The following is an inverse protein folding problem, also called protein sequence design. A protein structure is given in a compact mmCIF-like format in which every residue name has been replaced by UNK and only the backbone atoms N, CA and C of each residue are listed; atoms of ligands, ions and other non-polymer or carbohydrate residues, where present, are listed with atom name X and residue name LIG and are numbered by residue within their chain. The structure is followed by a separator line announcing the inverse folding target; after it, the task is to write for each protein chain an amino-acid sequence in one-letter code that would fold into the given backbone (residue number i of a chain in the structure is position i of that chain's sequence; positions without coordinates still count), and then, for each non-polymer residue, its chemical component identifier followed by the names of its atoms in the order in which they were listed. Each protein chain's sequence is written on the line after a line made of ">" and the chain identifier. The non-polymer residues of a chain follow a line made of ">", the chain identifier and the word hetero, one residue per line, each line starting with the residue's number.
data_IF_641056719430
#
_entry.id   IF_641056719430
#
_cell.length_a   1.000
_cell.length_b   1.000
_cell.length_c   1.000
_cell.angle_alpha   90.00
_cell.angle_beta   90.00
_cell.angle_gamma   90.00
#
_symmetry.space_group_name_H-M   'P 1'
#
loop_
_entity.id
_entity.type
_entity.pdbx_description
1 polymer ?
#
# COMPACT_ATOMS: atom_id res chain seq x y z
N UNK A 1 17.80 4.58 -10.17
CA UNK A 1 16.97 5.78 -10.19
C UNK A 1 16.57 5.76 -8.26
N UNK A 2 17.63 6.29 -7.37
CA UNK A 2 16.73 5.96 -5.63
C UNK A 2 15.97 6.79 -5.35
N UNK A 3 15.21 6.49 -4.42
CA UNK A 3 13.86 6.90 -4.06
C UNK A 3 14.09 8.45 -3.61
N UNK A 4 12.99 9.84 -3.89
CA UNK A 4 13.61 11.12 -3.41
C UNK A 4 12.45 11.20 -1.29
N UNK A 5 13.38 12.38 -0.90
CA UNK A 5 13.29 12.51 0.00
C UNK A 5 11.70 12.60 0.01
N UNK A 6 11.06 13.58 -0.62
CA UNK A 6 9.52 13.82 -0.72
C UNK A 6 8.94 12.38 -0.99
N UNK A 7 9.48 12.29 -2.07
CA UNK A 7 8.28 10.55 -2.61
C UNK A 7 8.66 9.78 -1.03
N UNK A 8 9.36 9.36 -0.36
CA UNK A 8 9.54 9.24 1.08
C UNK A 8 8.53 9.29 1.63
N UNK A 9 8.72 10.73 2.39
CA UNK A 9 7.38 11.52 3.08
C UNK A 9 6.44 10.56 2.37
N UNK A 10 5.75 11.79 1.28
CA UNK A 10 4.59 10.93 1.04
C UNK A 10 3.82 9.45 0.76
N UNK A 11 5.07 8.41 0.77
CA UNK A 11 4.77 7.09 1.40
C UNK A 11 4.33 6.53 2.71
N UNK A 12 5.59 7.26 3.22
CA UNK A 12 5.24 7.46 5.43
C UNK A 12 3.71 7.70 5.27
N UNK A 13 2.81 9.16 4.71
CA UNK A 13 1.92 9.54 4.84
C UNK A 13 0.76 8.63 4.17
N UNK A 14 0.75 8.34 3.00
CA UNK A 14 0.60 7.09 2.71
C UNK A 14 0.28 6.00 3.57
N UNK A 15 1.15 5.54 3.75
CA UNK A 15 0.73 4.03 4.29
C UNK A 15 0.41 4.17 6.10
N UNK A 16 0.31 5.62 6.26
CA UNK A 16 -0.73 5.89 7.80
C UNK A 16 -1.81 5.44 7.46
N UNK A 17 -2.09 6.46 6.75
CA UNK A 17 -3.32 6.28 6.33
C UNK A 17 -3.96 4.87 5.75
N UNK A 18 -3.24 4.77 5.35
CA UNK A 18 -3.48 2.82 4.85
C UNK A 18 -3.84 2.17 5.95
N UNK A 19 -3.04 2.54 7.58
CA UNK A 19 -2.67 1.50 8.76
C UNK A 19 -3.91 2.13 9.23
N UNK A 20 -4.41 3.48 9.29
CA UNK A 20 -5.37 3.98 10.10
C UNK A 20 -7.02 3.18 9.31
N UNK A 21 -6.71 3.22 7.76
CA UNK A 21 -8.18 2.60 7.46
C UNK A 21 -7.95 1.49 7.90
N UNK A 22 -6.98 0.16 7.79
CA UNK A 22 -7.34 -1.15 8.20
C UNK A 22 -7.58 -1.56 9.71
N UNK A 23 -6.46 -0.60 10.14
CA UNK A 23 -6.96 -0.59 12.11
C UNK A 23 -7.88 -0.37 12.56
N UNK A 24 -8.51 1.07 12.10
CA UNK A 24 -9.78 1.59 12.72
C UNK A 24 -11.53 1.26 11.70
N UNK A 25 -11.46 1.12 10.83
CA UNK A 25 -12.49 0.48 9.88
C UNK A 25 -13.32 -0.86 9.88
N UNK A 26 -14.30 -0.91 9.58
CA UNK A 26 -14.80 -1.91 8.97
C UNK A 26 -14.55 -2.25 7.84
N UNK A 27 -14.76 -3.61 7.61
CA UNK A 27 -14.81 -4.16 6.29
C UNK A 27 -14.90 -3.16 5.24
N UNK A 28 -16.21 -3.17 5.04
CA UNK A 28 -17.41 -2.25 3.99
C UNK A 28 -16.81 -0.53 4.53
N UNK A 29 -16.92 0.01 5.13
CA UNK A 29 -16.14 1.16 5.25
C UNK A 29 -15.04 1.47 4.87
N UNK A 30 -13.89 0.69 5.25
CA UNK A 30 -12.74 0.91 4.83
C UNK A 30 -12.43 0.16 3.45
N UNK A 31 -13.22 -0.36 2.87
CA UNK A 31 -13.40 -0.27 1.02
C UNK A 31 -13.22 0.72 0.60
N UNK A 32 -14.44 1.66 1.01
CA UNK A 32 -15.14 2.63 0.32
C UNK A 32 -13.99 3.70 0.82
N UNK A 33 -13.29 3.55 1.75
CA UNK A 33 -12.41 4.60 2.01
C UNK A 33 -10.90 4.61 0.91
N UNK A 34 -10.50 3.06 1.21
CA UNK A 34 -8.95 2.70 0.23
C UNK A 34 -8.95 3.12 -1.23
N UNK A 35 -9.94 2.92 -1.94
CA UNK A 35 -10.09 2.69 -3.42
C UNK A 35 -9.56 4.79 -3.52
N UNK A 36 -9.48 5.55 -2.62
CA UNK A 36 -8.86 6.87 -2.99
C UNK A 36 -7.25 6.69 -2.81
N UNK A 37 -6.79 5.71 -2.08
CA UNK A 37 -5.52 5.88 -1.85
C UNK A 37 -4.76 4.61 -2.70
N UNK A 38 -5.56 3.57 -3.10
CA UNK A 38 -4.93 2.48 -4.22
C UNK A 38 -4.89 2.96 -5.58
N UNK A 39 -3.99 1.93 -6.53
CA UNK A 39 -3.65 2.32 -7.44
C UNK A 39 -5.23 2.15 -8.45
N UNK A 40 -5.14 2.69 -9.62
CA UNK A 40 -6.77 1.99 -10.35
C UNK A 40 -6.39 1.08 -10.97
N UNK A 41 -5.47 0.35 -10.84
CA UNK A 41 -5.47 -0.95 -11.26
C UNK A 41 -5.74 -2.07 -10.17
N UNK A 42 -6.36 -1.64 -9.24
CA UNK A 42 -6.68 -2.50 -7.97
C UNK A 42 -8.34 -2.43 -7.75
N UNK A 43 -8.79 -1.37 -8.77
CA UNK A 43 -10.47 -1.26 -8.70
C UNK A 43 -11.00 -1.45 -9.98
N UNK A 44 -12.10 -1.72 -9.91
CA UNK A 44 -13.51 -2.16 -11.30
C UNK A 44 -14.65 -1.58 -10.46
N UNK A 45 -14.76 -0.84 -11.49
CA UNK A 45 -16.65 -0.25 -11.58
C UNK A 45 -16.66 0.97 -10.20
N UNK A 46 -15.21 1.44 -10.21
CA UNK A 46 -15.35 2.04 -9.12
C UNK A 46 -15.06 1.64 -7.38
N UNK A 47 -15.14 0.72 -7.55
CA UNK A 47 -14.70 -0.15 -5.93
C UNK A 47 -13.37 -1.20 -6.22
N UNK A 48 -13.36 -1.63 -5.05
CA UNK A 48 -12.23 -2.30 -4.92
C UNK A 48 -12.19 -3.70 -5.88
N UNK A 49 -11.58 -4.36 -6.43
CA UNK A 49 -11.69 -5.24 -7.28
C UNK A 49 -11.70 -6.39 -6.23
N UNK A 50 -13.26 -7.27 -6.64
CA UNK A 50 -13.39 -8.92 -5.97
C UNK A 50 -11.91 -9.62 -5.34
N UNK A 51 -10.84 -9.36 -5.96
CA UNK A 51 -10.24 -10.95 -6.12
C UNK A 51 -9.26 -9.99 -4.85
N UNK A 52 -8.78 -8.56 -5.45
CA UNK A 52 -8.26 -8.19 -4.32
C UNK A 52 -8.44 -7.92 -2.82
N UNK A 53 -9.82 -7.65 -2.79
CA UNK A 53 -10.61 -7.63 -1.59
C UNK A 53 -10.44 -8.83 -0.44
N UNK A 54 -10.56 -9.82 -1.56
CA UNK A 54 -10.45 -11.85 -0.90
C UNK A 54 -9.33 -11.96 -0.45
N UNK A 55 -8.04 -11.72 -1.21
CA UNK A 55 -7.04 -12.09 -0.93
C UNK A 55 -5.76 -11.29 -0.76
N UNK A 56 -5.91 -9.51 -0.95
CA UNK A 56 -5.03 -8.94 -0.17
C UNK A 56 -5.83 -7.63 0.90
N UNK A 57 -6.82 -7.37 0.36
CA UNK A 57 -7.30 -6.29 1.89
C UNK A 57 -7.74 -7.27 2.70
N UNK A 58 -8.39 -8.23 2.61
CA UNK A 58 -9.27 -8.83 4.07
C UNK A 58 -8.18 -9.52 4.83
N UNK A 59 -6.97 -9.91 4.10
CA UNK A 59 -5.60 -10.44 5.02
C UNK A 59 -5.23 -8.92 5.84
N UNK A 60 -4.75 -8.07 4.77
CA UNK A 60 -3.96 -6.69 5.37
C UNK A 60 -5.06 -6.33 6.39
N UNK A 61 -5.80 -5.94 6.62
CA UNK A 61 -7.37 -5.51 7.49
C UNK A 61 -6.88 -6.46 8.94
N UNK A 62 -6.96 -8.04 8.85
CA UNK A 62 -6.61 -8.71 9.95
C UNK A 62 -5.55 -8.64 10.50
N UNK A 63 -4.45 -8.54 9.87
CA UNK A 63 -3.30 -8.37 10.28
C UNK A 63 -2.30 -7.13 10.66
N UNK A 64 -3.50 -6.40 10.28
CA UNK A 64 -2.86 -4.11 10.39
C UNK A 64 -2.78 -4.07 11.80
N UNK A 65 -3.45 -5.01 12.80
CA UNK A 65 -3.47 -4.44 14.45
C UNK A 65 -1.99 -5.30 14.77
N UNK A 66 -1.22 -6.07 14.32
CA UNK A 66 0.05 -6.20 14.49
C UNK A 66 1.27 -4.87 13.95
N UNK A 67 0.71 -4.35 13.31
CA UNK A 67 2.00 -3.50 12.52
C UNK A 67 1.78 -2.05 13.74
N UNK A 68 3.39 -1.55 13.80
CA UNK A 68 3.48 -0.13 14.65
C UNK A 68 2.45 0.54 13.72
N UNK A 69 1.89 1.54 14.64
CA UNK A 69 1.05 3.13 14.29
C UNK A 69 1.27 3.94 15.24
N UNK A 70 1.84 5.07 14.79
CA UNK A 70 2.15 5.39 12.94
C UNK A 70 3.19 4.86 12.66
N UNK A 71 3.48 4.59 11.50
CA UNK A 71 4.30 3.49 10.73
C UNK A 71 5.65 3.77 10.78
N UNK A 72 6.43 2.61 10.76
CA UNK A 72 7.99 2.64 11.41
C UNK A 72 8.29 1.83 9.88
N UNK A 73 9.23 2.41 9.27
CA UNK A 73 9.50 1.50 8.13
C UNK A 73 11.06 1.00 8.51
N UNK A 74 11.25 0.04 8.23
CA UNK A 74 12.68 -1.46 9.04
C UNK A 74 13.45 -1.65 7.56
N UNK A 75 12.62 -1.15 6.18
CA UNK A 75 13.21 -1.39 5.04
C UNK A 75 12.57 -1.08 4.05
N UNK A 76 13.22 0.27 2.94
CA UNK A 76 12.78 0.22 1.56
C UNK A 76 13.38 -0.27 0.14
N UNK A 77 13.17 -1.02 -0.29
CA UNK A 77 13.65 -1.62 -1.59
C UNK A 77 12.70 -1.26 -3.09
N UNK A 78 13.52 -1.24 -4.24
CA UNK A 78 13.04 -0.49 -5.07
C UNK A 78 12.83 -1.73 -6.31
N UNK A 79 11.63 -2.11 -6.90
CA UNK A 79 11.24 -3.06 -7.62
C UNK A 79 11.37 -2.63 -8.88
N UNK A 80 12.42 -4.21 -9.75
CA UNK A 80 12.26 -3.29 -11.79
C UNK A 80 10.84 -3.45 -12.41
N UNK A 81 9.87 -3.39 -11.66
CA UNK A 81 8.68 -2.87 -12.40
C UNK A 81 8.62 -1.35 -12.66
N UNK A 82 8.34 -0.85 -13.94
CA UNK A 82 8.24 0.79 -14.63
C UNK A 82 7.28 0.98 -15.24
N UNK A 83 6.23 -0.20 -14.64
CA UNK A 83 4.49 0.38 -14.88
C UNK A 83 4.10 -0.72 -14.04
N UNK A 84 2.60 -0.30 -14.23
CA UNK A 84 1.41 -0.90 -13.15
C UNK A 84 0.10 -1.00 -14.30
N UNK A 85 -0.88 -1.69 -14.10
CA UNK A 85 -2.23 -1.70 -14.87
C UNK A 85 -2.11 -1.74 -16.45
N UNK A 86 -3.24 -1.82 -16.92
CA UNK A 86 -3.43 -2.71 -18.26
C UNK A 86 -4.60 -1.63 -18.87
N UNK A 87 -4.37 -1.52 -20.40
CA UNK A 87 -5.68 -0.43 -20.64
C UNK A 87 -5.67 0.96 -20.13
N UNK A 88 -6.72 1.24 -20.11
CA UNK A 88 -7.19 2.76 -19.29
C UNK A 88 -6.37 2.67 -17.68
N UNK A 89 -6.07 1.31 -17.10
CA UNK A 89 -5.49 1.65 -15.83
C UNK A 89 -4.11 1.57 -16.07
N UNK A 90 -3.12 1.79 -17.02
CA UNK A 90 -1.90 1.63 -17.67
C UNK A 90 -1.16 3.27 -16.73
N UNK A 91 -0.08 2.62 -16.07
CA UNK A 91 0.97 4.19 -15.51
C UNK A 91 2.17 3.71 -15.46
N UNK A 92 3.36 4.32 -16.39
CA UNK A 92 4.72 4.59 -15.73
C UNK A 92 5.15 5.34 -14.59
N UNK A 93 6.15 4.33 -14.35
CA UNK A 93 6.79 5.09 -13.09
C UNK A 93 7.61 4.19 -12.24
N UNK A 94 7.20 4.33 -11.07
CA UNK A 94 8.04 2.95 -10.28
C UNK A 94 7.76 2.43 -8.72
N UNK A 95 7.49 1.13 -8.76
CA UNK A 95 7.54 0.59 -7.39
C UNK A 95 8.49 0.61 -6.43
N UNK A 96 8.39 0.56 -5.24
CA UNK A 96 8.93 0.78 -4.26
C UNK A 96 8.06 -0.26 -2.61
N UNK A 97 8.95 -1.42 -2.23
CA UNK A 97 8.13 -2.01 -1.52
C UNK A 97 8.72 -1.38 0.68
N UNK A 98 7.70 -1.01 1.09
CA UNK A 98 8.32 -0.71 1.96
C UNK A 98 7.41 -1.32 3.39
N UNK A 99 8.70 -2.03 4.19
CA UNK A 99 8.32 -3.05 5.45
C UNK A 99 8.18 -2.16 6.34
N UNK A 100 7.02 -2.57 7.11
CA UNK A 100 6.50 -2.01 8.37
C UNK A 100 6.80 -2.94 9.20
N UNK A 101 7.52 -2.06 10.27
CA UNK A 101 7.73 -2.86 11.78
C UNK A 101 6.67 -3.41 12.12
N UNK A 102 6.56 -4.63 13.23
CA UNK A 102 5.66 -5.12 13.70
C UNK A 102 5.52 -4.55 15.25
N UNK A 103 4.37 -4.63 16.13
CA UNK A 103 4.63 -4.04 17.74
C UNK A 103 5.24 -5.07 18.71
N UNK A 104 5.10 -6.25 18.13
CA UNK A 104 6.08 -6.93 18.80
C UNK A 104 6.88 -8.23 18.00
N UNK A 105 7.76 -8.50 18.63
CA UNK A 105 8.49 -9.58 17.87
C UNK A 105 8.37 -10.92 17.99
N UNK A 106 7.15 -11.06 18.82
CA UNK A 106 6.59 -12.50 18.25
C UNK A 106 5.52 -12.47 17.32
N UNK A 107 5.11 -11.34 16.87
CA UNK A 107 4.23 -11.35 15.64
C UNK A 107 5.00 -11.95 14.62
N UNK A 108 5.91 -11.56 14.45
CA UNK A 108 7.53 -12.27 13.22
C UNK A 108 7.83 -11.74 12.56
N UNK A 109 8.46 -11.67 11.42
CA UNK A 109 9.33 -10.30 10.07
C UNK A 109 8.00 -9.28 10.03
N UNK A 110 8.49 -8.73 9.78
CA UNK A 110 8.38 -6.92 9.08
C UNK A 110 7.45 -7.45 7.48
N UNK A 111 6.88 -6.78 7.11
CA UNK A 111 6.17 -7.47 5.91
C UNK A 111 5.78 -6.12 4.83
N UNK A 112 6.10 -6.20 3.68
CA UNK A 112 6.29 -4.98 2.57
C UNK A 112 4.95 -4.55 2.18
N UNK A 113 4.70 -3.38 1.91
CA UNK A 113 3.54 -2.74 1.26
C UNK A 113 3.94 -1.93 0.06
N UNK A 114 3.49 -2.58 -0.81
CA UNK A 114 4.02 -1.50 -2.19
C UNK A 114 3.58 -0.42 -2.92
N UNK A 115 4.13 0.57 -2.86
CA UNK A 115 3.67 1.82 -3.12
C UNK A 115 4.18 2.61 -4.84
N UNK A 116 3.44 2.32 -5.63
CA UNK A 116 3.60 3.15 -7.01
C UNK A 116 3.61 4.56 -7.65
N UNK A 117 4.93 4.98 -7.63
CA UNK A 117 4.76 6.38 -8.06
C UNK A 117 5.33 6.87 -9.72
N UNK A 118 3.74 7.27 -10.25
CA UNK A 118 3.91 7.36 -11.44
C UNK A 118 5.15 8.38 -11.84
N UNK A 119 5.23 8.29 -13.02
CA UNK A 119 6.49 9.30 -13.78
C UNK A 119 6.21 10.63 -13.78
N UNK A 120 7.20 11.38 -13.06
CA UNK A 120 7.43 12.88 -12.83
C UNK A 120 5.91 13.23 -12.06
N UNK A 121 5.82 12.55 -10.73
CA UNK A 121 4.57 12.81 -9.70
C UNK A 121 5.68 11.78 -8.48
N UNK A 122 5.44 12.41 -7.49
CA UNK A 122 5.87 12.47 -5.96
C UNK A 122 4.91 11.90 -5.01
N UNK A 123 3.31 11.60 -5.96
CA UNK A 123 2.61 11.66 -5.00
C UNK A 123 2.51 9.95 -5.36
N UNK A 124 2.19 8.94 -4.01
CA UNK A 124 2.09 7.45 -4.50
C UNK A 124 0.91 6.78 -4.13
N UNK A 125 0.79 5.92 -4.96
CA UNK A 125 -0.57 4.87 -4.53
C UNK A 125 -0.37 3.85 -4.18
N UNK A 126 -0.90 2.99 -3.09
CA UNK A 126 -0.52 1.44 -2.63
C UNK A 126 -1.38 0.67 -3.82
N UNK A 127 -0.15 -0.08 -4.35
CA UNK A 127 -0.37 -1.08 -5.32
C UNK A 127 -0.50 -2.66 -5.25
N UNK A 128 0.65 -2.91 -4.06
CA UNK A 128 -0.01 -4.15 -3.29
C UNK A 128 0.19 -4.38 -1.53
N UNK A 129 -0.84 -4.76 -0.90
CA UNK A 129 -0.77 -5.48 0.50
C UNK A 129 -0.83 -6.24 1.26
N UNK A 130 -1.08 -7.32 0.22
CA UNK A 130 -1.48 -8.86 0.46
C UNK A 130 -0.44 -9.50 1.37
N UNK A 131 0.85 -8.51 1.53
CA UNK A 131 1.86 -9.29 2.17
C UNK A 131 1.82 -9.02 3.77
N UNK A 132 0.86 -7.89 4.09
CA UNK A 132 0.42 -7.40 5.75
C UNK A 132 0.19 -8.75 6.62
#
# INVERSE_FOLDING_TARGET
>A
MQLSSLQEQNAIALLNELLEILQNSSYDEGTLTIVKIIHKSLIRDGVLDRNIYLYSYKKAHQNALRYRYPVEITRIAKKSLKHIGVFESYEEGSEYQFWIAKKDQADGLAAPVSVFFKENLNVGKISYMGSL
#
